data_IF_719945297850
#
_entry.id   IF_719945297850
#
_cell.length_a   1.000
_cell.length_b   1.000
_cell.length_c   1.000
_cell.angle_alpha   90.00
_cell.angle_beta   90.00
_cell.angle_gamma   90.00
#
_symmetry.space_group_name_H-M   'P 1'
#
loop_
_entity.id
_entity.type
_entity.pdbx_description
1 polymer ?
#
# COMPACT_ATOMS: atom_id res chain seq x y z
N UNK A 1 18.38 10.45 9.91
CA UNK A 1 18.54 11.82 9.72
C UNK A 1 18.82 13.24 10.54
N UNK A 2 18.43 12.91 11.59
CA UNK A 2 18.45 14.11 12.27
C UNK A 2 19.97 14.04 13.11
N UNK A 3 21.08 13.51 13.14
CA UNK A 3 22.22 12.96 13.78
C UNK A 3 23.32 13.60 12.91
N UNK A 4 23.80 13.95 11.72
CA UNK A 4 24.37 13.91 10.72
C UNK A 4 24.64 15.55 9.86
N UNK A 5 23.88 16.49 10.53
CA UNK A 5 24.10 17.71 10.00
C UNK A 5 24.88 18.57 10.81
N UNK A 6 26.25 18.20 11.33
CA UNK A 6 26.90 19.60 12.28
C UNK A 6 27.62 20.08 11.01
N UNK A 7 27.36 21.39 10.58
CA UNK A 7 27.90 22.57 9.67
C UNK A 7 29.23 23.01 10.65
N UNK A 8 29.92 23.47 10.40
CA UNK A 8 30.81 24.20 11.27
C UNK A 8 30.69 25.36 10.56
N UNK A 9 30.03 26.11 11.45
CA UNK A 9 29.98 27.73 10.42
C UNK A 9 31.54 28.62 11.02
N UNK A 10 32.31 29.00 9.90
CA UNK A 10 33.84 29.25 10.42
C UNK A 10 32.87 31.17 10.30
N UNK A 11 33.35 31.48 11.74
CA UNK A 11 33.22 33.05 11.98
C UNK A 11 34.29 33.99 11.37
N UNK A 12 33.64 34.67 10.17
CA UNK A 12 34.45 35.70 10.03
C UNK A 12 33.97 37.03 10.92
N UNK A 13 34.71 37.49 11.52
CA UNK A 13 34.34 38.88 12.12
C UNK A 13 34.70 39.79 11.28
N UNK A 14 34.22 40.60 11.17
CA UNK A 14 34.48 41.96 10.43
C UNK A 14 33.19 42.86 11.26
N UNK A 15 34.20 43.77 12.34
CA UNK A 15 33.30 44.92 12.53
C UNK A 15 33.34 46.40 11.51
N UNK A 16 32.22 46.54 11.22
CA UNK A 16 32.20 48.23 11.02
C UNK A 16 30.32 49.02 11.38
N UNK A 17 30.73 49.74 12.27
CA UNK A 17 29.53 50.22 12.95
C UNK A 17 29.01 51.56 11.96
N UNK A 18 27.90 51.60 11.57
CA UNK A 18 27.44 52.77 11.02
C UNK A 18 25.37 52.76 11.83
N UNK A 19 25.97 53.81 12.70
CA UNK A 19 24.33 54.01 13.14
C UNK A 19 23.63 54.76 12.41
N UNK A 20 22.36 54.15 12.05
CA UNK A 20 21.48 54.98 11.62
C UNK A 20 19.99 54.33 11.57
N UNK A 21 19.57 55.07 12.74
CA UNK A 21 18.37 54.94 13.04
C UNK A 21 17.12 54.81 12.07
N UNK A 22 15.87 53.50 12.24
CA UNK A 22 15.15 53.84 11.43
C UNK A 22 14.34 52.68 11.98
N UNK A 23 13.22 53.21 12.57
CA UNK A 23 12.33 52.12 13.01
C UNK A 23 11.34 51.60 11.90
N UNK A 24 11.46 50.69 11.65
CA UNK A 24 10.56 49.54 10.71
C UNK A 24 9.81 49.15 11.44
N UNK A 25 9.12 49.43 11.98
CA UNK A 25 8.09 48.84 13.36
C UNK A 25 7.06 48.12 11.96
N UNK A 26 7.10 46.57 11.62
CA UNK A 26 5.70 45.77 11.17
C UNK A 26 5.56 45.95 10.03
N UNK A 27 6.30 45.55 9.02
CA UNK A 27 5.76 44.84 7.60
C UNK A 27 5.20 43.58 8.28
N UNK A 28 4.02 43.59 8.47
CA UNK A 28 2.87 42.39 8.54
C UNK A 28 3.46 40.94 7.73
N UNK A 29 4.39 40.46 7.96
CA UNK A 29 4.15 39.42 6.79
C UNK A 29 3.16 38.84 6.33
N UNK A 30 2.16 39.07 5.87
CA UNK A 30 1.20 38.69 5.14
C UNK A 30 1.16 37.09 5.30
N UNK A 31 1.82 36.77 4.72
CA UNK A 31 1.83 35.18 4.39
C UNK A 31 2.02 34.18 6.20
N UNK A 32 2.15 34.85 7.25
CA UNK A 32 1.91 34.42 8.20
C UNK A 32 0.67 34.30 8.75
N UNK A 33 -0.26 33.53 9.49
CA UNK A 33 -0.87 33.66 10.36
C UNK A 33 -0.67 34.39 11.69
N UNK A 34 -2.18 35.20 11.81
CA UNK A 34 -2.17 36.32 13.31
C UNK A 34 -1.74 35.84 14.37
N UNK A 35 -2.11 34.54 14.55
CA UNK A 35 -1.89 33.85 15.41
C UNK A 35 -1.97 32.08 15.55
N UNK A 36 -1.21 31.37 16.15
CA UNK A 36 -0.96 30.18 15.96
C UNK A 36 -1.92 29.29 17.35
N UNK A 37 -2.65 28.24 17.04
CA UNK A 37 -3.79 27.54 17.83
C UNK A 37 -3.06 26.47 18.70
N UNK A 38 -1.82 26.17 18.06
CA UNK A 38 -0.94 25.08 18.35
C UNK A 38 0.44 25.17 17.80
N UNK A 39 1.62 24.72 19.05
CA UNK A 39 2.98 24.83 18.79
C UNK A 39 3.79 23.52 19.10
N UNK A 40 4.91 23.09 18.41
CA UNK A 40 5.34 22.15 18.74
C UNK A 40 6.67 22.11 18.24
N UNK A 41 7.38 21.51 18.51
CA UNK A 41 8.71 21.21 18.22
C UNK A 41 9.27 20.88 16.29
N UNK A 42 8.27 19.51 16.72
CA UNK A 42 8.15 18.79 15.16
C UNK A 42 6.95 18.44 15.36
N UNK A 43 6.45 18.76 13.91
CA UNK A 43 4.81 18.50 13.26
C UNK A 43 4.70 17.28 12.71
N UNK A 44 4.22 16.38 12.83
CA UNK A 44 4.03 15.01 12.07
C UNK A 44 2.75 14.72 11.58
N UNK A 45 2.41 15.19 9.69
CA UNK A 45 1.03 14.83 9.54
C UNK A 45 1.08 13.65 9.09
N UNK A 46 -0.04 12.80 9.66
CA UNK A 46 -0.61 10.83 9.35
C UNK A 46 0.13 10.43 10.45
N UNK A 47 -0.74 9.58 10.88
CA UNK A 47 -0.35 8.67 12.14
C UNK A 47 -1.06 7.10 12.21
N UNK A 48 -0.13 7.23 10.83
CA UNK A 48 0.02 5.45 10.24
C UNK A 48 1.51 5.16 11.04
N UNK A 49 2.02 4.19 10.41
CA UNK A 49 3.68 3.81 11.20
C UNK A 49 4.54 4.20 11.08
N UNK A 50 5.12 4.95 9.86
CA UNK A 50 5.93 6.28 9.58
C UNK A 50 5.84 7.45 10.75
N UNK A 51 4.63 8.05 10.27
CA UNK A 51 3.86 8.74 11.50
C UNK A 51 4.15 8.49 12.89
N UNK A 52 3.89 7.23 13.43
CA UNK A 52 4.03 6.49 14.73
C UNK A 52 5.41 6.65 14.87
N UNK A 53 6.36 5.69 14.14
CA UNK A 53 7.72 6.25 14.76
C UNK A 53 8.27 7.10 14.36
N UNK A 54 7.90 7.80 13.33
CA UNK A 54 8.87 9.38 13.80
C UNK A 54 8.59 10.41 14.65
N UNK A 55 7.26 10.07 15.41
CA UNK A 55 6.83 10.68 16.57
C UNK A 55 7.64 10.54 18.23
N UNK A 56 7.68 8.69 17.94
CA UNK A 56 8.36 8.15 19.31
C UNK A 56 9.66 8.38 18.94
N UNK A 57 10.38 8.29 17.86
CA UNK A 57 11.51 8.96 18.05
C UNK A 57 12.23 10.18 18.26
N UNK A 58 11.32 11.23 17.83
CA UNK A 58 11.59 12.72 17.99
C UNK A 58 11.31 13.48 19.46
N UNK A 59 10.39 12.52 20.40
CA UNK A 59 9.78 12.06 21.35
C UNK A 59 10.83 12.15 21.96
N UNK A 60 11.26 10.66 22.20
CA UNK A 60 11.80 9.97 23.40
C UNK A 60 13.82 9.78 22.91
N UNK A 61 14.20 9.49 21.52
CA UNK A 61 15.76 9.90 21.63
C UNK A 61 16.13 11.12 21.06
N UNK A 62 15.18 12.55 20.37
CA UNK A 62 15.53 13.55 20.16
C UNK A 62 14.86 14.63 20.94
N UNK A 63 14.41 14.21 21.86
CA UNK A 63 13.73 15.39 22.97
C UNK A 63 12.75 16.77 22.58
N UNK A 64 12.44 16.49 21.16
CA UNK A 64 11.10 17.52 20.76
C UNK A 64 9.60 17.32 21.23
N UNK A 65 9.32 18.23 21.14
CA UNK A 65 8.02 18.49 21.85
C UNK A 65 7.36 17.88 20.69
N UNK A 66 6.38 16.75 20.33
CA UNK A 66 5.87 16.45 19.37
C UNK A 66 4.71 16.79 19.05
N UNK A 67 3.92 17.14 17.80
CA UNK A 67 2.43 16.97 17.77
C UNK A 67 2.05 16.18 16.62
N UNK A 68 1.13 15.42 16.28
CA UNK A 68 0.70 14.42 15.17
C UNK A 68 -0.74 15.33 15.02
N UNK A 69 -0.70 14.94 13.38
CA UNK A 69 -2.18 15.32 12.86
C UNK A 69 -2.46 13.97 12.29
N UNK A 70 -3.69 13.84 12.50
CA UNK A 70 -4.22 12.64 11.76
C UNK A 70 -5.50 12.87 11.27
N UNK A 71 -5.93 11.93 9.77
CA UNK A 71 -7.08 12.53 9.29
C UNK A 71 -8.39 11.90 9.66
N UNK A 72 -8.28 10.52 10.16
CA UNK A 72 -8.85 9.45 10.27
C UNK A 72 -9.99 10.53 11.81
N UNK A 73 -10.97 10.23 11.62
CA UNK A 73 -11.79 10.96 13.06
C UNK A 73 -11.37 10.18 14.50
N UNK A 74 -11.43 8.30 14.24
CA UNK A 74 -11.39 8.14 15.43
C UNK A 74 -10.08 7.90 16.15
N UNK A 75 -9.52 6.50 15.02
CA UNK A 75 -7.78 6.53 15.05
C UNK A 75 -7.30 6.51 14.34
N UNK A 76 -5.94 6.33 14.20
CA UNK A 76 -4.56 6.05 13.69
C UNK A 76 -4.29 4.85 12.79
N UNK A 77 -3.39 4.44 12.07
CA UNK A 77 -3.11 3.41 12.20
C UNK A 77 -2.31 3.02 10.13
N UNK A 78 -2.98 3.61 9.97
CA UNK A 78 -2.88 3.21 8.31
C UNK A 78 -2.28 1.79 7.69
N UNK A 79 -1.96 1.83 6.52
CA UNK A 79 -2.08 0.56 6.11
C UNK A 79 -1.13 -0.14 7.09
N UNK A 80 -0.81 0.48 7.74
CA UNK A 80 0.79 -0.24 8.52
C UNK A 80 -0.04 -0.91 9.82
N UNK A 81 -1.39 -0.74 10.57
CA UNK A 81 -2.05 -1.00 11.44
C UNK A 81 -2.97 -2.29 11.24
N UNK A 82 -2.82 -2.65 9.52
CA UNK A 82 -3.96 -3.45 9.07
C UNK A 82 -3.30 -4.63 7.85
N UNK A 83 -1.67 -4.14 8.01
CA UNK A 83 -1.27 -5.16 7.61
C UNK A 83 -0.53 -6.47 8.27
N UNK A 84 0.53 -7.16 8.00
CA UNK A 84 1.04 -8.54 8.66
C UNK A 84 1.87 -7.89 9.48
N UNK A 85 2.11 -6.49 9.61
CA UNK A 85 3.13 -5.89 10.79
C UNK A 85 4.31 -6.48 10.38
N UNK A 86 5.06 -7.43 9.74
CA UNK A 86 6.20 -7.49 9.23
C UNK A 86 7.38 -6.40 9.06
N UNK A 87 8.76 -6.68 9.55
CA UNK A 87 9.85 -5.36 9.08
C UNK A 87 10.98 -6.24 8.61
N UNK A 88 11.65 -5.55 7.70
CA UNK A 88 13.28 -5.86 7.14
C UNK A 88 14.17 -6.23 8.52
N UNK A 89 14.67 -7.13 8.34
CA UNK A 89 15.80 -7.65 9.65
C UNK A 89 17.13 -7.67 8.90
N UNK A 90 17.91 -6.47 8.47
CA UNK A 90 18.57 -6.55 7.25
C UNK A 90 20.46 -7.51 8.32
N UNK A 91 20.62 -8.55 7.26
CA UNK A 91 21.80 -9.56 7.97
C UNK A 91 23.52 -8.89 7.22
N UNK A 92 23.23 -8.61 5.87
CA UNK A 92 24.36 -8.60 5.16
C UNK A 92 24.37 -7.02 4.52
N UNK A 93 24.66 -5.51 4.98
CA UNK A 93 24.51 -4.51 4.62
C UNK A 93 25.30 -4.36 3.40
N UNK A 94 26.53 -4.95 2.80
CA UNK A 94 27.00 -4.96 1.45
C UNK A 94 26.48 -5.48 0.59
N UNK A 95 26.01 -6.79 0.77
CA UNK A 95 24.89 -7.50 0.16
C UNK A 95 23.22 -6.61 -0.28
N UNK A 96 22.81 -6.24 0.86
CA UNK A 96 21.78 -4.95 0.67
C UNK A 96 22.21 -4.08 -0.30
N UNK A 97 23.41 -3.68 0.20
CA UNK A 97 23.68 -2.03 -1.04
C UNK A 97 23.86 -2.64 -2.17
N UNK A 98 24.22 -4.28 -2.37
CA UNK A 98 24.56 -4.20 -3.84
C UNK A 98 23.08 -5.11 -4.67
N UNK A 99 22.30 -5.15 -4.10
CA UNK A 99 20.82 -5.90 -4.29
C UNK A 99 20.01 -4.40 -4.74
N UNK A 100 20.45 -3.34 -3.86
CA UNK A 100 19.42 -2.09 -4.01
C UNK A 100 19.94 -1.49 -5.29
N UNK A 101 21.59 -1.32 -5.43
CA UNK A 101 21.96 -1.20 -7.00
C UNK A 101 21.67 -1.92 -8.20
N UNK A 102 21.36 -3.15 -7.69
CA UNK A 102 20.97 -3.87 -9.39
C UNK A 102 19.40 -3.73 -9.69
N UNK A 103 18.36 -3.50 -8.35
CA UNK A 103 17.51 -3.58 -8.10
C UNK A 103 16.85 -2.04 -8.69
N UNK A 104 17.57 -1.05 -8.75
CA UNK A 104 17.64 0.41 -9.50
C UNK A 104 17.98 0.69 -10.81
N UNK A 105 18.89 -0.36 -11.26
CA UNK A 105 19.68 -0.10 -12.63
C UNK A 105 20.03 1.36 -12.83
N UNK A 106 20.36 2.33 -11.63
CA UNK A 106 21.16 3.15 -11.55
C UNK A 106 20.23 4.37 -12.18
N UNK A 107 18.55 3.86 -11.89
CA UNK A 107 17.45 4.95 -11.77
C UNK A 107 17.72 5.63 -10.37
N UNK A 108 18.14 6.86 -10.63
CA UNK A 108 18.09 7.83 -9.86
C UNK A 108 17.54 7.80 -8.51
N UNK A 109 18.14 6.76 -8.06
CA UNK A 109 17.84 6.68 -6.49
C UNK A 109 19.21 7.06 -5.65
N UNK A 110 19.24 8.04 -5.12
CA UNK A 110 20.80 8.75 -4.33
C UNK A 110 21.49 7.72 -3.23
N UNK A 111 22.20 7.35 -3.64
CA UNK A 111 23.09 5.91 -2.80
C UNK A 111 23.10 6.85 -1.25
N UNK A 112 23.32 7.78 -1.00
CA UNK A 112 23.09 8.48 0.35
C UNK A 112 21.52 8.05 1.00
N UNK A 113 20.82 7.91 -0.10
CA UNK A 113 19.53 7.31 1.05
C UNK A 113 19.22 5.87 0.86
N UNK A 114 19.94 4.85 0.38
CA UNK A 114 19.43 3.60 0.01
C UNK A 114 20.96 3.61 1.76
N UNK A 115 22.21 4.16 1.72
CA UNK A 115 22.58 4.21 3.01
C UNK A 115 22.18 4.49 4.16
N UNK A 116 21.10 5.69 4.30
CA UNK A 116 20.49 5.61 5.49
C UNK A 116 19.48 4.62 5.39
N UNK A 117 18.84 4.16 4.43
CA UNK A 117 18.15 2.99 4.93
C UNK A 117 18.20 1.53 5.27
N UNK A 118 19.57 1.16 4.59
CA UNK A 118 20.37 0.30 5.02
C UNK A 118 20.94 0.18 6.88
N UNK A 119 21.32 1.58 6.90
CA UNK A 119 21.80 2.35 8.76
C UNK A 119 20.64 1.71 9.50
N UNK A 120 19.58 2.50 9.17
CA UNK A 120 19.20 2.02 10.08
C UNK A 120 17.72 1.01 10.58
N UNK A 121 17.96 0.48 8.81
CA UNK A 121 17.11 -0.97 8.82
C UNK A 121 17.59 -2.11 9.76
N UNK A 122 19.44 -1.92 9.94
CA UNK A 122 20.11 -2.70 10.33
C UNK A 122 19.60 -2.61 12.54
N UNK A 123 19.19 -1.52 12.35
CA UNK A 123 18.50 -1.22 13.99
C UNK A 123 17.35 -1.76 14.09
N UNK A 124 16.49 -2.04 13.05
CA UNK A 124 15.27 -2.17 13.26
C UNK A 124 14.70 -3.77 14.33
N UNK A 125 15.63 -4.13 14.73
CA UNK A 125 15.52 -5.33 16.33
C UNK A 125 15.51 -4.51 17.73
N UNK A 126 16.65 -3.65 17.39
CA UNK A 126 17.00 -2.98 18.31
C UNK A 126 15.94 -1.60 19.09
N UNK A 127 15.41 -1.52 17.92
CA UNK A 127 13.95 -0.48 17.81
C UNK A 127 12.60 -1.16 18.38
N UNK A 128 12.42 -2.58 17.90
CA UNK A 128 11.69 -3.08 18.07
C UNK A 128 12.04 -3.68 19.83
N UNK A 129 12.79 -4.10 20.37
CA UNK A 129 13.36 -4.56 21.35
C UNK A 129 12.96 -3.20 22.56
N UNK A 130 13.16 -2.20 22.48
CA UNK A 130 13.50 -0.48 23.06
C UNK A 130 11.72 -0.60 23.43
N UNK A 131 11.25 -0.36 22.49
CA UNK A 131 10.13 -0.35 22.44
C UNK A 131 8.67 -1.86 22.65
N UNK A 132 9.39 -2.36 22.82
CA UNK A 132 8.58 -3.96 23.60
C UNK A 132 8.07 -4.65 22.36
N UNK A 133 7.86 -4.50 21.25
CA UNK A 133 7.54 -5.20 20.25
C UNK A 133 7.96 -6.40 20.26
N UNK A 134 7.27 -7.47 20.54
CA UNK A 134 7.29 -9.15 19.93
C UNK A 134 7.36 -9.35 18.67
N UNK A 135 8.24 -10.48 18.21
CA UNK A 135 8.68 -10.44 16.97
C UNK A 135 9.57 -11.95 16.93
N UNK A 136 9.16 -12.72 16.06
CA UNK A 136 9.96 -13.73 15.78
C UNK A 136 10.69 -13.65 14.14
N UNK A 137 11.66 -14.04 14.17
CA UNK A 137 12.40 -14.03 12.92
C UNK A 137 12.50 -14.98 12.00
N UNK A 138 11.83 -14.54 11.09
CA UNK A 138 11.37 -15.54 10.11
C UNK A 138 12.64 -15.78 9.26
N UNK A 139 13.39 -16.63 9.16
CA UNK A 139 14.49 -17.20 7.91
C UNK A 139 14.60 -17.73 7.02
N UNK A 140 12.91 -18.16 6.41
CA UNK A 140 12.88 -18.93 5.56
C UNK A 140 11.41 -17.86 5.01
N UNK A 141 11.52 -16.89 5.20
CA UNK A 141 10.26 -16.32 4.40
C UNK A 141 9.84 -16.47 3.48
N UNK A 142 8.27 -17.01 3.47
CA UNK A 142 8.17 -17.42 2.00
C UNK A 142 8.83 -17.63 0.76
N UNK A 143 9.30 -19.09 0.88
CA UNK A 143 10.76 -19.32 -0.12
C UNK A 143 10.69 -18.59 -1.04
N UNK A 144 11.70 -17.62 -1.69
CA UNK A 144 11.59 -16.83 -2.43
C UNK A 144 11.23 -15.55 -2.98
N UNK A 145 10.52 -14.66 -1.64
CA UNK A 145 9.24 -13.58 -1.60
C UNK A 145 10.30 -12.46 -0.96
N UNK A 146 11.93 -13.14 -0.21
CA UNK A 146 12.15 -11.75 0.32
C UNK A 146 13.77 -12.16 0.43
N UNK A 147 14.26 -10.73 -0.17
CA UNK A 147 14.33 -10.02 -0.89
C UNK A 147 13.34 -10.80 -1.53
N UNK A 148 12.58 -9.69 -2.94
CA UNK A 148 11.69 -10.39 -4.30
C UNK A 148 12.50 -11.07 -5.41
N UNK A 149 13.35 -10.63 -5.45
CA UNK A 149 14.61 -11.48 -6.18
C UNK A 149 15.94 -11.25 -5.73
N UNK A 150 15.89 -12.48 -5.10
CA UNK A 150 16.93 -12.76 -4.46
C UNK A 150 18.17 -13.60 -5.27
N UNK A 151 17.65 -13.89 -6.17
CA UNK A 151 18.53 -14.18 -7.30
C UNK A 151 19.52 -13.41 -7.77
N UNK A 152 19.03 -11.97 -7.83
CA UNK A 152 19.74 -10.69 -8.08
C UNK A 152 21.25 -10.52 -6.95
N UNK A 153 22.15 -10.15 -7.66
CA UNK A 153 23.44 -10.13 -6.84
C UNK A 153 23.08 -9.39 -5.49
N UNK A 154 23.83 -9.93 -4.64
CA UNK A 154 24.16 -9.24 -3.40
C UNK A 154 22.05 -9.89 -2.72
N UNK A 155 21.39 -10.04 -2.98
CA UNK A 155 20.15 -10.36 -2.95
C UNK A 155 20.47 -11.54 -1.94
N UNK A 156 20.88 -12.74 -2.26
CA UNK A 156 20.45 -14.27 -1.39
C UNK A 156 20.96 -14.08 0.41
N UNK A 157 20.50 -13.60 0.77
CA UNK A 157 20.63 -13.97 2.52
C UNK A 157 20.90 -12.53 3.34
N UNK A 158 20.54 -11.67 2.16
CA UNK A 158 21.02 -10.31 2.66
C UNK A 158 19.90 -9.54 4.17
N UNK A 159 18.42 -10.28 3.68
CA UNK A 159 17.68 -9.83 4.47
C UNK A 159 17.06 -11.47 4.91
N UNK A 160 15.87 -10.97 6.41
CA UNK A 160 14.89 -11.91 6.57
C UNK A 160 13.92 -10.94 7.49
N UNK A 161 12.76 -11.38 7.14
CA UNK A 161 11.89 -11.00 7.96
C UNK A 161 11.80 -10.96 9.85
N UNK A 162 11.12 -9.95 10.64
CA UNK A 162 10.69 -10.19 11.89
C UNK A 162 8.82 -10.45 12.03
N UNK A 163 8.48 -11.56 12.21
CA UNK A 163 6.67 -11.68 11.93
C UNK A 163 6.50 -11.07 13.56
N UNK A 164 5.83 -10.13 13.72
CA UNK A 164 4.92 -9.71 15.23
C UNK A 164 3.62 -10.23 15.26
N UNK A 165 3.37 -11.30 16.81
CA UNK A 165 2.66 -11.24 16.35
C UNK A 165 1.19 -11.03 16.68
N UNK A 166 0.13 -11.33 16.25
CA UNK A 166 -1.21 -10.58 16.19
C UNK A 166 -1.09 -9.51 15.04
N UNK A 167 -0.47 -9.14 14.11
CA UNK A 167 -0.15 -8.15 12.88
C UNK A 167 -0.03 -6.91 13.14
N UNK A 168 -0.25 -6.02 12.13
CA UNK A 168 0.51 -4.71 12.30
C UNK A 168 -0.42 -3.72 13.34
N UNK A 169 -1.59 -4.43 13.73
CA UNK A 169 -2.41 -4.00 14.55
C UNK A 169 -2.15 -4.21 16.07
N UNK A 170 -2.12 -5.42 16.31
CA UNK A 170 -1.11 -5.62 17.99
C UNK A 170 -0.13 -4.35 18.03
N UNK A 171 1.36 -4.81 16.80
CA UNK A 171 2.16 -3.50 17.13
C UNK A 171 2.40 -2.19 16.97
N UNK A 172 0.71 -2.02 16.61
CA UNK A 172 0.50 -0.28 16.72
C UNK A 172 -0.08 0.14 17.83
N UNK A 173 -1.06 -0.96 18.36
CA UNK A 173 -1.36 -0.73 19.93
C UNK A 173 -0.60 -0.70 20.81
N UNK A 174 0.62 -1.62 20.52
CA UNK A 174 1.89 -1.49 21.71
C UNK A 174 2.96 -0.13 21.89
N UNK A 175 3.05 0.58 20.26
CA UNK A 175 3.39 1.76 19.89
C UNK A 175 2.68 2.85 20.15
N UNK A 176 1.13 2.75 20.29
CA UNK A 176 0.59 3.78 20.72
C UNK A 176 0.52 4.14 21.83
N UNK A 177 0.78 2.99 22.59
CA UNK A 177 0.69 3.14 24.23
C UNK A 177 1.91 3.74 24.31
N UNK A 178 2.90 3.38 24.17
CA UNK A 178 4.43 4.06 24.54
C UNK A 178 3.81 5.91 23.96
N UNK A 179 3.56 5.95 23.36
CA UNK A 179 3.30 7.31 22.86
C UNK A 179 2.52 8.36 23.69
N UNK A 180 1.70 7.51 24.04
CA UNK A 180 0.50 8.13 25.14
C UNK A 180 1.03 8.17 26.49
N UNK A 181 2.44 7.10 26.48
CA UNK A 181 3.24 6.99 27.67
C UNK A 181 4.42 8.25 27.79
N UNK A 182 4.99 8.59 26.59
CA UNK A 182 5.44 9.48 26.83
C UNK A 182 5.26 11.05 26.31
N UNK A 183 3.08 11.21 26.57
CA UNK A 183 3.03 12.48 26.20
C UNK A 183 2.64 13.25 24.84
N UNK A 184 2.57 12.42 23.93
CA UNK A 184 2.82 12.65 22.51
C UNK A 184 0.96 13.33 22.28
N UNK A 185 0.92 14.11 22.07
CA UNK A 185 -0.59 14.54 21.50
C UNK A 185 -0.51 14.39 19.71
N UNK A 186 -2.03 13.97 19.50
CA UNK A 186 -2.71 13.34 18.26
C UNK A 186 -3.79 13.80 18.35
N UNK A 187 -3.94 15.11 17.30
CA UNK A 187 -4.80 15.83 16.60
C UNK A 187 -6.06 14.35 15.92
N UNK A 188 -6.86 14.48 15.76
CA UNK A 188 -7.80 13.42 15.17
C UNK A 188 -8.89 14.55 14.57
N UNK A 189 -9.55 14.24 13.14
CA UNK A 189 -10.37 14.57 11.85
C UNK A 189 -9.86 15.86 11.28
N UNK A 190 -8.43 15.57 11.21
CA UNK A 190 -7.36 16.91 10.51
C UNK A 190 -7.62 16.55 8.99
N UNK A 191 -7.55 17.70 8.04
CA UNK A 191 -8.10 17.57 7.21
C UNK A 191 -7.56 18.67 5.92
N UNK A 192 -7.53 18.59 5.23
CA UNK A 192 -7.04 19.92 4.15
C UNK A 192 -6.10 21.15 4.42
N UNK A 193 -4.72 19.64 4.94
CA UNK A 193 -3.97 20.69 5.20
C UNK A 193 -3.24 21.57 4.05
N UNK A 194 -2.95 22.85 4.22
CA UNK A 194 -1.63 23.12 3.65
C UNK A 194 -0.71 23.78 4.20
N UNK A 195 0.88 23.20 3.71
CA UNK A 195 2.21 24.12 4.28
C UNK A 195 1.96 25.53 4.22
N UNK A 196 2.65 26.01 5.61
CA UNK A 196 3.10 27.56 5.39
C UNK A 196 4.89 27.51 5.37
N UNK A 197 4.85 28.31 4.01
CA UNK A 197 6.31 28.05 3.38
C UNK A 197 6.62 29.95 3.29
N UNK A 198 7.78 30.13 4.00
CA UNK A 198 8.57 31.02 4.05
C UNK A 198 8.76 31.83 2.54
N UNK A 199 8.02 32.52 2.03
CA UNK A 199 8.78 33.17 -0.02
C UNK A 199 10.01 33.07 0.06
N UNK A 200 10.87 33.67 1.13
CA UNK A 200 12.01 33.78 0.71
C UNK A 200 12.79 32.70 0.99
N UNK A 201 12.94 32.62 2.07
CA UNK A 201 13.90 31.20 2.68
C UNK A 201 13.34 29.76 1.86
N UNK A 202 12.17 29.51 1.78
CA UNK A 202 11.42 28.52 1.33
C UNK A 202 11.36 27.56 2.30
N UNK A 203 11.87 28.00 3.69
CA UNK A 203 11.34 26.97 4.66
C UNK A 203 10.01 27.08 4.88
N UNK A 204 9.68 25.68 5.27
CA UNK A 204 8.72 25.32 6.22
C UNK A 204 8.20 25.40 7.46
N UNK A 205 6.86 26.57 7.98
CA UNK A 205 7.25 26.82 9.38
C UNK A 205 5.94 26.21 10.43
N UNK A 206 5.26 25.54 9.42
CA UNK A 206 3.71 25.20 9.83
C UNK A 206 3.12 24.35 8.69
N UNK A 207 1.58 24.44 9.27
CA UNK A 207 0.55 24.23 8.29
C UNK A 207 -0.70 24.64 8.91
N UNK A 208 -1.61 25.16 8.23
CA UNK A 208 -3.05 25.22 8.13
C UNK A 208 -3.42 23.85 8.02
N UNK A 209 -5.16 23.29 8.68
CA UNK A 209 -5.48 22.54 8.91
C UNK A 209 -7.04 22.68 9.34
N UNK A 210 -7.83 22.03 8.55
CA UNK A 210 -8.89 21.84 9.23
C UNK A 210 -9.35 20.79 10.16
N UNK A 211 -10.17 21.25 11.24
CA UNK A 211 -9.76 20.23 12.65
C UNK A 211 -11.81 20.25 12.57
N UNK A 212 -12.30 18.82 12.15
CA UNK A 212 -13.99 18.81 11.72
C UNK A 212 -14.31 20.42 10.71
N UNK A 213 -14.73 21.27 11.46
CA UNK A 213 -15.22 22.36 10.71
C UNK A 213 -14.79 23.79 11.06
N UNK A 214 -13.50 23.62 12.09
CA UNK A 214 -12.98 24.59 12.13
C UNK A 214 -11.56 24.77 11.48
N UNK A 215 -11.03 25.70 10.76
CA UNK A 215 -9.51 26.18 10.83
C UNK A 215 -8.63 26.55 11.54
N UNK A 216 -7.74 25.82 11.63
CA UNK A 216 -6.36 25.72 12.93
C UNK A 216 -5.24 26.11 12.30
N UNK A 217 -4.14 26.61 12.78
CA UNK A 217 -2.93 27.09 12.77
C UNK A 217 -2.10 26.23 13.62
N UNK A 218 -0.60 25.80 13.07
CA UNK A 218 0.05 24.74 13.95
C UNK A 218 1.28 25.10 13.15
N UNK A 219 2.38 25.75 14.18
CA UNK A 219 3.83 26.11 14.30
C UNK A 219 4.04 25.12 14.76
N UNK A 220 5.44 24.35 13.78
CA UNK A 220 6.79 23.69 13.62
C UNK A 220 7.70 24.56 13.79
N UNK A 221 8.81 24.53 15.03
CA UNK A 221 9.72 25.40 15.47
C UNK A 221 11.27 24.89 14.34
N UNK A 222 10.80 22.87 14.28
CA UNK A 222 12.28 22.87 13.59
C UNK A 222 11.77 21.79 12.85
N UNK A 223 10.20 22.00 12.10
CA UNK A 223 10.39 21.09 10.94
C UNK A 223 8.90 20.12 11.14
N UNK A 224 8.59 19.93 9.59
CA UNK A 224 7.30 18.83 9.34
C UNK A 224 7.93 18.24 8.88
N UNK A 225 7.20 16.85 9.17
CA UNK A 225 7.65 14.91 8.58
C UNK A 225 5.98 14.90 8.09
N UNK A 226 6.07 14.70 7.20
CA UNK A 226 4.88 13.82 6.16
C UNK A 226 5.18 12.63 5.96
N UNK A 227 3.76 11.88 6.95
CA UNK A 227 3.78 10.35 6.75
C UNK A 227 2.23 10.23 6.56
N UNK A 228 1.76 10.56 5.45
CA UNK A 228 0.49 10.52 4.50
C UNK A 228 -0.07 9.84 4.45
N UNK A 229 0.60 8.71 3.89
CA UNK A 229 0.40 7.44 2.83
C UNK A 229 0.78 7.53 1.45
N UNK A 230 -0.30 7.30 0.93
CA UNK A 230 -0.10 7.25 -0.62
C UNK A 230 -1.68 7.76 -0.87
N UNK A 231 -2.23 7.25 -2.81
CA UNK A 231 -3.59 7.88 -2.74
C UNK A 231 -4.22 6.49 -3.19
N UNK A 232 -4.24 5.87 -2.58
CA UNK A 232 -4.66 4.24 -3.07
C UNK A 232 -6.17 4.62 -3.39
N UNK A 233 -6.56 5.48 -2.42
CA UNK A 233 -8.43 5.85 -2.84
C UNK A 233 -8.68 7.11 -3.28
N UNK A 234 -7.73 7.61 -4.03
CA UNK A 234 -7.77 9.03 -5.05
C UNK A 234 -8.10 8.20 -6.37
N UNK A 235 -9.08 8.32 -7.02
CA UNK A 235 -9.83 7.63 -8.64
C UNK A 235 -9.21 8.91 -8.81
N UNK A 236 -8.86 10.65 -9.05
CA UNK A 236 -7.95 10.95 -10.07
C UNK A 236 -6.80 10.66 -10.25
N UNK A 237 -6.26 10.52 -8.75
CA UNK A 237 -4.60 10.09 -9.01
C UNK A 237 -4.34 8.78 -9.72
N UNK A 238 -5.01 7.97 -9.21
CA UNK A 238 -5.31 6.70 -9.88
C UNK A 238 -5.01 6.56 -11.35
N UNK A 239 -6.01 7.10 -12.00
CA UNK A 239 -6.13 7.63 -13.35
C UNK A 239 -4.89 8.25 -14.02
N UNK A 240 -4.65 9.40 -13.29
CA UNK A 240 -3.41 10.36 -13.71
C UNK A 240 -2.19 9.66 -13.71
N UNK A 241 -1.67 8.45 -12.60
CA UNK A 241 -0.47 8.25 -12.69
C UNK A 241 -0.30 6.49 -12.99
N UNK A 242 -1.55 5.88 -12.85
CA UNK A 242 -1.19 4.24 -13.12
C UNK A 242 -1.38 4.15 -14.44
N UNK A 243 -0.73 3.03 -14.42
CA UNK A 243 -0.64 2.49 -16.10
C UNK A 243 -2.06 1.62 -16.44
N UNK A 244 -2.97 1.11 -15.70
CA UNK A 244 -3.52 0.93 -15.85
C UNK A 244 -5.14 1.36 -14.81
N UNK A 245 -6.27 1.14 -15.45
CA UNK A 245 -7.56 1.70 -14.93
C UNK A 245 -8.87 0.57 -15.44
N UNK A 246 -9.75 0.15 -14.26
CA UNK A 246 -9.25 0.86 -13.12
C UNK A 246 -8.47 -0.41 -12.02
N UNK A 247 -7.96 0.31 -10.95
CA UNK A 247 -7.07 -0.09 -9.85
C UNK A 247 -7.55 0.15 -8.63
N UNK A 248 -7.38 -1.19 -7.54
CA UNK A 248 -9.00 -1.15 -6.78
C UNK A 248 -7.91 -1.76 -6.03
N UNK A 249 -8.38 -1.03 -4.70
CA UNK A 249 -7.20 -1.38 -2.72
C UNK A 249 -8.15 -1.71 -2.30
N UNK A 250 -7.47 -2.80 -1.30
CA UNK A 250 -7.78 -2.89 0.42
C UNK A 250 -6.87 -2.01 0.81
N UNK A 251 -6.98 -1.33 1.83
CA UNK A 251 -6.23 -0.33 2.43
C UNK A 251 -6.97 0.78 3.35
N UNK A 252 -6.30 1.45 3.60
CA UNK A 252 -6.55 2.48 5.25
C UNK A 252 -7.23 3.34 3.97
N UNK A 253 -8.73 3.99 4.04
CA UNK A 253 -9.60 4.74 3.21
C UNK A 253 -9.11 5.87 3.24
N UNK A 254 -8.49 6.58 4.09
CA UNK A 254 -8.09 7.65 3.99
C UNK A 254 -6.78 8.36 3.79
N UNK A 255 -6.02 7.24 2.48
CA UNK A 255 -4.78 7.84 1.91
C UNK A 255 -5.27 8.00 0.45
N UNK A 256 -5.82 9.70 0.44
CA UNK A 256 -5.85 10.24 -0.88
C UNK A 256 -5.02 11.01 -1.23
N UNK A 257 -3.55 10.69 -0.84
CA UNK A 257 -2.78 11.62 -1.30
C UNK A 257 -2.66 13.30 -1.25
N UNK A 258 -2.84 13.18 0.15
CA UNK A 258 -3.11 14.88 0.96
C UNK A 258 -1.48 15.55 1.03
N UNK A 259 -0.35 14.16 1.28
CA UNK A 259 0.96 15.06 1.34
C UNK A 259 1.29 15.14 0.21
N UNK A 260 0.91 14.29 -0.74
CA UNK A 260 1.50 15.08 -2.34
C UNK A 260 0.82 16.07 -2.70
N UNK A 261 -0.11 16.59 -2.63
CA UNK A 261 -0.69 17.86 -2.61
C UNK A 261 0.20 19.14 -1.99
N UNK A 262 -0.19 18.71 -0.89
CA UNK A 262 0.88 19.72 0.56
C UNK A 262 2.55 19.75 -0.25
N UNK A 263 3.05 18.99 -0.65
CA UNK A 263 4.35 19.22 -0.92
C UNK A 263 4.36 19.78 -2.56
N UNK A 264 3.41 19.39 -3.73
CA UNK A 264 3.14 20.03 -5.20
C UNK A 264 3.27 21.64 -4.66
N UNK A 265 2.06 21.93 -3.41
CA UNK A 265 1.78 23.29 -3.33
C UNK A 265 3.53 24.14 -2.83
N UNK A 266 3.93 23.82 -2.16
CA UNK A 266 5.40 24.56 -1.66
C UNK A 266 6.44 23.90 -2.77
N UNK A 267 6.53 23.40 -3.92
CA UNK A 267 7.19 23.42 -5.28
C UNK A 267 7.98 22.33 -5.64
N UNK A 268 7.68 21.31 -4.36
CA UNK A 268 8.11 19.93 -4.19
C UNK A 268 7.98 18.95 -5.74
N UNK A 269 8.95 18.10 -6.13
CA UNK A 269 8.29 17.75 -7.02
C UNK A 269 7.81 16.22 -6.93
N UNK A 270 7.46 15.09 -7.58
CA UNK A 270 6.94 13.89 -7.69
C UNK A 270 7.53 13.11 -8.62
N UNK A 271 8.46 11.71 -7.99
CA UNK A 271 9.23 11.09 -8.79
C UNK A 271 8.49 9.23 -8.68
N UNK A 272 8.50 8.30 -9.63
CA UNK A 272 8.11 7.15 -9.64
C UNK A 272 6.56 7.01 -9.65
N UNK A 273 5.71 7.67 -9.65
CA UNK A 273 3.95 7.99 -9.29
C UNK A 273 3.58 7.05 -10.18
N UNK A 274 4.02 6.38 -11.43
CA UNK A 274 3.36 5.01 -11.66
C UNK A 274 3.66 3.85 -11.42
N UNK A 275 4.12 3.17 -10.19
CA UNK A 275 4.77 2.61 -9.33
C UNK A 275 4.06 2.60 -8.12
N UNK A 276 3.35 0.85 -7.86
CA UNK A 276 2.55 0.83 -6.68
C UNK A 276 3.26 -0.64 -6.64
N UNK A 277 3.36 -0.61 -5.37
CA UNK A 277 3.65 -2.31 -4.96
C UNK A 277 2.09 -2.54 -3.80
N UNK A 278 1.94 -3.94 -5.26
CA UNK A 278 0.58 -4.06 -5.99
C UNK A 278 0.39 -5.75 -6.35
N UNK A 279 -0.43 -6.14 -5.61
CA UNK A 279 -0.73 -7.90 -5.97
C UNK A 279 -2.19 -7.79 -7.13
N UNK A 280 -3.08 -8.14 -7.08
CA UNK A 280 -4.54 -8.68 -7.99
C UNK A 280 -5.22 -9.22 -6.82
N UNK A 281 -6.59 -8.98 -7.13
CA UNK A 281 -7.51 -9.47 -6.28
C UNK A 281 -9.11 -9.49 -6.94
N UNK A 282 -10.39 -9.84 -6.14
CA UNK A 282 -11.53 -9.80 -6.82
C UNK A 282 -11.87 -8.47 -6.74
N UNK A 283 -12.13 -7.71 -7.20
CA UNK A 283 -13.43 -6.03 -6.96
C UNK A 283 -14.45 -6.58 -6.99
N UNK A 284 -15.06 -6.01 -5.90
CA UNK A 284 -16.88 -6.21 -5.19
C UNK A 284 -17.63 -5.74 -6.21
N UNK A 285 -16.99 -4.69 -6.56
CA UNK A 285 -17.97 -3.99 -7.81
C UNK A 285 -19.60 -3.60 -7.09
N UNK A 286 -19.50 -3.68 -5.74
CA UNK A 286 -20.52 -3.31 -5.11
C UNK A 286 -20.36 -1.44 -4.38
N UNK A 287 -20.89 -0.81 -4.66
CA UNK A 287 -21.05 0.91 -4.17
C UNK A 287 -21.27 1.10 -3.02
N UNK A 288 -21.68 -0.04 -2.21
CA UNK A 288 -21.16 0.03 -0.59
C UNK A 288 -20.01 -0.42 -0.05
N UNK A 289 -19.88 -1.39 -0.66
CA UNK A 289 -18.34 -2.06 -0.42
C UNK A 289 -16.95 -2.01 -1.62
N UNK A 290 -16.82 -1.21 -2.25
CA UNK A 290 -16.14 -0.33 -3.44
C UNK A 290 -14.47 -0.73 -3.35
N UNK A 291 -14.50 -1.99 -3.01
CA UNK A 291 -12.85 -2.24 -2.29
C UNK A 291 -12.49 -3.89 -3.26
N UNK A 292 -10.68 -3.93 -3.00
CA UNK A 292 -10.47 -5.40 -3.42
C UNK A 292 -10.26 -6.20 -2.70
N UNK A 293 -11.10 -7.41 -3.03
CA UNK A 293 -10.67 -8.87 -2.01
C UNK A 293 -8.92 -9.48 -2.53
N UNK A 294 -8.09 -9.62 -1.59
CA UNK A 294 -7.48 -10.74 -1.99
C UNK A 294 -7.73 -11.70 -1.96
N UNK A 295 -7.80 -13.20 -3.11
CA UNK A 295 -8.46 -14.12 -2.80
C UNK A 295 -7.18 -15.14 -2.88
N UNK A 296 -7.46 -15.86 -2.48
CA UNK A 296 -6.90 -17.03 -2.07
C UNK A 296 -7.61 -18.86 -2.33
N UNK A 297 -7.41 -19.19 -3.48
CA UNK A 297 -8.41 -20.24 -4.11
C UNK A 297 -7.49 -21.41 -3.00
N UNK A 298 -8.52 -21.91 -2.07
CA UNK A 298 -8.33 -23.04 -1.31
C UNK A 298 -7.69 -24.42 -2.54
N UNK A 299 -8.30 -24.68 -4.00
CA UNK A 299 -7.93 -25.62 -5.02
C UNK A 299 -7.54 -24.78 -5.96
N UNK A 300 -6.92 -25.39 -7.29
CA UNK A 300 -6.66 -24.89 -8.12
C UNK A 300 -7.15 -25.60 -9.31
N UNK A 301 -8.55 -25.42 -9.37
CA UNK A 301 -9.16 -26.06 -10.41
C UNK A 301 -9.58 -24.33 -11.20
N UNK A 302 -8.98 -23.63 -11.77
CA UNK A 302 -9.44 -22.61 -11.78
C UNK A 302 -8.78 -22.05 -12.74
N UNK A 303 -8.77 -21.44 -13.87
CA UNK A 303 -8.03 -19.82 -14.87
C UNK A 303 -8.45 -18.78 -14.81
N UNK A 304 -6.95 -18.02 -15.41
CA UNK A 304 -7.36 -16.61 -15.82
C UNK A 304 -7.40 -16.89 -17.30
N UNK A 305 -8.78 -15.44 -17.32
CA UNK A 305 -8.61 -15.29 -19.41
C UNK A 305 -8.95 -13.79 -19.20
N UNK A 306 -8.69 -13.14 -20.06
CA UNK A 306 -8.39 -11.96 -20.23
C UNK A 306 -9.79 -11.12 -20.96
N UNK A 307 -10.28 -10.08 -21.03
CA UNK A 307 -11.52 -9.63 -21.48
C UNK A 307 -11.63 -9.73 -22.49
N UNK A 308 -11.20 -10.70 -23.43
CA UNK A 308 -11.95 -11.55 -24.76
C UNK A 308 -12.10 -12.88 -24.52
N UNK A 309 -11.83 -13.49 -23.16
CA UNK A 309 -12.33 -14.42 -22.77
C UNK A 309 -10.70 -16.11 -23.29
N UNK A 310 -9.67 -15.45 -23.62
CA UNK A 310 -8.56 -16.26 -24.09
C UNK A 310 -7.71 -16.51 -22.67
N UNK A 311 -7.18 -17.58 -22.28
CA UNK A 311 -6.04 -17.74 -21.15
C UNK A 311 -5.23 -16.79 -21.44
N UNK A 312 -4.38 -16.63 -20.05
CA UNK A 312 -3.55 -15.84 -20.97
C UNK A 312 -2.05 -15.81 -20.49
N UNK A 313 -1.96 -16.63 -18.87
CA UNK A 313 -0.93 -16.71 -18.02
C UNK A 313 -1.02 -18.69 -17.78
N UNK A 314 0.03 -18.58 -17.04
CA UNK A 314 0.31 -19.53 -15.77
C UNK A 314 0.47 -18.96 -14.63
N UNK A 315 -1.14 -19.49 -13.95
CA UNK A 315 -1.95 -18.73 -12.86
C UNK A 315 -1.21 -18.92 -11.66
N UNK A 316 -0.08 -19.95 -11.38
CA UNK A 316 0.57 -19.69 -10.47
C UNK A 316 1.74 -19.28 -10.38
N UNK A 317 2.08 -18.61 -11.33
CA UNK A 317 3.24 -17.95 -11.56
C UNK A 317 3.30 -16.37 -12.03
N UNK A 318 2.15 -15.87 -11.70
CA UNK A 318 1.77 -14.16 -11.72
C UNK A 318 2.31 -13.35 -10.36
N UNK A 319 3.62 -13.38 -11.50
CA UNK A 319 4.81 -12.16 -10.64
C UNK A 319 5.06 -12.63 -8.98
N UNK A 320 5.50 -11.68 -8.36
CA UNK A 320 5.89 -11.45 -7.16
C UNK A 320 4.61 -11.04 -6.34
N UNK A 321 4.59 -11.28 -5.22
CA UNK A 321 3.48 -10.80 -4.01
C UNK A 321 3.09 -9.11 -4.22
N UNK A 322 4.18 -8.13 -4.70
CA UNK A 322 4.02 -6.65 -4.84
C UNK A 322 4.42 -6.14 -6.10
N UNK A 323 4.43 -7.04 -7.20
CA UNK A 323 4.82 -6.07 -8.83
C UNK A 323 4.20 -7.47 -9.51
N UNK A 324 2.50 -8.55 -8.93
CA UNK A 324 2.21 -9.46 -9.91
C UNK A 324 1.18 -8.09 -10.61
N UNK A 325 0.73 -7.05 -10.70
CA UNK A 325 0.19 -5.94 -10.57
C UNK A 325 0.31 -5.45 -12.70
N UNK A 326 1.82 -5.91 -12.54
CA UNK A 326 2.15 -5.53 -13.90
C UNK A 326 1.77 -6.44 -15.14
N UNK A 327 1.44 -7.68 -14.91
CA UNK A 327 0.98 -8.80 -15.64
C UNK A 327 -0.06 -8.01 -16.37
N UNK A 328 -1.19 -7.36 -15.31
CA UNK A 328 -2.46 -6.42 -16.23
C UNK A 328 -1.90 -5.52 -16.78
N UNK A 329 -0.86 -4.93 -17.24
CA UNK A 329 -0.34 -3.87 -18.10
C UNK A 329 -0.44 -4.06 -19.75
N UNK A 330 -0.66 -5.50 -20.29
CA UNK A 330 -0.74 -5.62 -21.43
C UNK A 330 -2.01 -4.93 -22.46
N UNK A 331 -1.45 -3.81 -23.17
CA UNK A 331 -2.35 -3.13 -24.14
C UNK A 331 -2.60 -3.48 -25.45
N UNK A 332 -3.98 -3.51 -25.69
CA UNK A 332 -4.46 -4.25 -26.86
C UNK A 332 -5.13 -3.60 -28.07
N UNK A 333 -4.16 -3.60 -28.95
CA UNK A 333 -4.81 -2.11 -29.78
C UNK A 333 -6.08 -2.59 -30.82
N UNK A 334 -6.59 -3.90 -30.72
CA UNK A 334 -7.76 -3.97 -31.43
C UNK A 334 -9.04 -3.64 -30.52
N UNK A 335 -8.93 -3.37 -29.11
CA UNK A 335 -9.63 -3.11 -28.07
C UNK A 335 -9.24 -1.21 -28.00
N UNK A 336 -8.31 -1.34 -27.91
CA UNK A 336 -7.51 0.67 -27.82
C UNK A 336 -7.53 0.47 -26.06
N UNK A 337 -7.27 -0.59 -25.32
CA UNK A 337 -7.26 -0.65 -23.84
C UNK A 337 -6.26 -1.61 -23.04
N UNK A 338 -6.25 -1.84 -22.01
CA UNK A 338 -5.27 -2.93 -21.57
C UNK A 338 -6.55 -4.57 -21.26
N UNK A 339 -5.94 -5.39 -22.12
CA UNK A 339 -7.28 -6.78 -22.32
C UNK A 339 -6.79 -7.49 -21.16
N UNK A 340 -6.18 -7.57 -19.93
CA UNK A 340 -6.09 -7.89 -18.70
C UNK A 340 -6.50 -7.23 -17.74
N UNK A 341 -7.10 -5.90 -17.53
CA UNK A 341 -7.51 -5.07 -16.75
C UNK A 341 -9.17 -4.82 -17.24
N UNK A 342 -10.08 -5.53 -17.05
CA UNK A 342 -9.90 -6.67 -16.18
C UNK A 342 -9.43 -7.99 -16.20
N UNK A 343 -8.76 -9.11 -15.68
CA UNK A 343 -8.97 -10.40 -15.80
C UNK A 343 -10.56 -10.89 -15.34
N UNK A 344 -10.77 -12.09 -15.53
CA UNK A 344 -11.63 -13.23 -15.08
C UNK A 344 -10.80 -14.59 -14.53
N UNK A 345 -11.39 -14.49 -13.43
CA UNK A 345 -11.05 -16.22 -12.74
C UNK A 345 -12.55 -16.64 -13.36
N UNK A 346 -12.54 -17.79 -13.82
CA UNK A 346 -13.31 -18.87 -14.28
C UNK A 346 -12.88 -20.22 -13.36
N UNK A 347 -14.04 -20.54 -12.54
CA UNK A 347 -13.61 -22.08 -12.08
C UNK A 347 -15.11 -22.40 -12.28
N UNK A 348 -15.06 -23.99 -11.41
CA UNK A 348 -16.21 -24.93 -11.27
C UNK A 348 -16.90 -25.06 -9.86
N UNK A 349 -17.75 -26.34 -9.96
CA UNK A 349 -18.27 -26.47 -8.61
C UNK A 349 -17.00 -26.92 -7.42
N UNK A 350 -15.73 -27.42 -8.34
CA UNK A 350 -15.16 -28.05 -7.57
C UNK A 350 -14.29 -27.16 -6.39
N UNK A 351 -13.94 -26.23 -7.21
CA UNK A 351 -13.15 -24.86 -6.52
C UNK A 351 -14.45 -24.25 -5.53
N UNK A 352 -15.83 -24.60 -5.93
CA UNK A 352 -16.35 -23.13 -4.73
C UNK A 352 -16.42 -24.35 -3.97
N UNK A 353 -16.98 -25.71 -3.58
CA UNK A 353 -16.84 -26.68 -2.56
C UNK A 353 -15.70 -26.92 -1.59
N UNK A 354 -14.38 -26.45 -2.32
CA UNK A 354 -13.12 -26.73 -1.67
C UNK A 354 -13.19 -25.26 -0.19
N UNK A 355 -13.63 -24.76 -0.18
CA UNK A 355 -13.55 -23.74 0.95
C UNK A 355 -14.14 -22.19 0.62
N UNK A 356 -13.56 -21.54 1.52
CA UNK A 356 -13.82 -19.95 1.63
C UNK A 356 -12.37 -20.05 0.37
N UNK A 357 -12.85 -18.86 -0.65
CA UNK A 357 -11.46 -18.22 -1.38
C UNK A 357 -10.92 -17.08 -1.04
N UNK A 358 -11.51 -16.71 0.44
CA UNK A 358 -10.56 -15.75 1.27
C UNK A 358 -10.73 -15.84 2.68
N UNK A 359 -9.74 -15.60 3.36
CA UNK A 359 -9.48 -16.01 4.93
C UNK A 359 -11.02 -15.10 5.45
N UNK A 360 -11.12 -15.57 6.52
CA UNK A 360 -11.92 -14.87 7.43
C UNK A 360 -12.20 -14.33 8.48
N UNK A 361 -10.36 -15.13 9.43
CA UNK A 361 -10.21 -15.37 10.67
C UNK A 361 -8.86 -15.61 10.87
N UNK A 362 -8.11 -15.12 11.74
CA UNK A 362 -7.16 -15.39 12.48
C UNK A 362 -6.00 -15.75 11.86
N UNK A 363 -5.77 -15.89 10.89
CA UNK A 363 -4.56 -15.83 9.90
C UNK A 363 -4.02 -14.76 9.16
N UNK A 364 -2.87 -14.66 8.70
CA UNK A 364 -1.92 -13.58 8.67
C UNK A 364 -2.38 -12.80 6.77
N UNK A 365 -3.81 -13.40 6.86
CA UNK A 365 -4.99 -12.95 5.61
C UNK A 365 -5.98 -11.90 6.97
N UNK A 366 -6.25 -11.64 7.79
CA UNK A 366 -6.96 -11.19 8.64
C UNK A 366 -6.89 -9.62 8.07
N UNK A 367 -5.51 -9.04 7.37
CA UNK A 367 -5.59 -8.20 6.82
C UNK A 367 -6.42 -7.79 5.63
N UNK A 368 -6.19 -8.65 4.63
CA UNK A 368 -7.77 -9.35 3.49
C UNK A 368 -8.68 -8.62 3.90
N UNK A 369 -9.36 -8.55 5.33
CA UNK A 369 -10.42 -8.31 5.87
C UNK A 369 -10.21 -7.62 7.10
N UNK A 370 -9.70 -6.47 6.97
CA UNK A 370 -9.33 -5.49 7.83
C UNK A 370 -10.91 -4.72 8.03
N UNK A 371 -11.57 -4.71 7.85
CA UNK A 371 -12.86 -4.02 7.66
C UNK A 371 -13.71 -4.91 9.14
N UNK A 372 -13.37 -6.44 9.27
CA UNK A 372 -13.27 -6.56 10.42
C UNK A 372 -12.48 -5.88 11.54
N UNK A 373 -10.97 -5.69 12.05
CA UNK A 373 -10.41 -5.30 12.55
C UNK A 373 -10.31 -3.72 13.23
N UNK A 374 -11.20 -3.40 12.28
CA UNK A 374 -11.58 -1.48 12.57
C UNK A 374 -12.56 -1.64 13.14
N UNK A 375 -12.60 -0.75 14.18
CA UNK A 375 -13.54 -0.29 14.79
C UNK A 375 -14.72 -0.48 14.56
N UNK A 376 -16.11 -0.36 15.28
CA UNK A 376 -17.56 -0.87 14.22
C UNK A 376 -17.87 0.02 13.31
N UNK A 377 -17.53 1.80 14.09
CA UNK A 377 -17.97 3.08 13.43
C UNK A 377 -17.18 2.74 11.86
N UNK A 378 -15.64 2.33 11.40
CA UNK A 378 -15.45 1.81 10.30
C UNK A 378 -15.32 0.70 9.72
N UNK A 379 -16.24 0.17 10.25
CA UNK A 379 -16.19 -1.23 9.76
C UNK A 379 -17.75 -1.14 8.40
N UNK A 380 -16.84 -1.65 7.15
CA UNK A 380 -18.20 -1.22 6.34
C UNK A 380 -18.27 -2.94 5.45
N UNK A 381 -17.87 -4.22 6.38
CA UNK A 381 -18.40 -5.39 5.62
C UNK A 381 -17.65 -6.40 6.76
N UNK A 382 -18.55 -7.70 6.58
CA UNK A 382 -18.56 -8.62 8.03
C UNK A 382 -17.74 -9.61 7.46
N UNK A 383 -17.07 -9.68 6.25
CA UNK A 383 -15.84 -11.04 6.02
C UNK A 383 -16.21 -11.76 4.85
N UNK A 384 -15.60 -12.77 4.69
CA UNK A 384 -16.08 -13.46 3.38
C UNK A 384 -16.86 -15.06 4.18
N UNK A 385 -17.94 -15.21 3.30
CA UNK A 385 -18.59 -16.40 3.56
C UNK A 385 -17.96 -17.43 3.87
N UNK A 386 -18.08 -18.67 4.58
CA UNK A 386 -17.78 -19.82 4.78
C UNK A 386 -17.74 -20.86 3.48
N UNK A 387 -18.74 -20.67 2.80
CA UNK A 387 -19.22 -21.67 1.55
C UNK A 387 -19.46 -20.75 0.42
N UNK A 388 -18.82 -19.37 0.43
CA UNK A 388 -18.57 -18.80 -0.92
C UNK A 388 -20.19 -18.35 -1.33
N UNK A 389 -20.99 -19.10 -0.98
CA UNK A 389 -22.64 -18.18 -1.41
C UNK A 389 -23.01 -16.68 -0.96
N UNK A 390 -22.65 -16.26 -0.17
CA UNK A 390 -23.21 -14.85 -0.12
C UNK A 390 -22.14 -13.98 -1.00
N UNK A 391 -21.54 -14.40 -1.28
CA UNK A 391 -20.48 -13.62 -2.69
C UNK A 391 -21.18 -13.93 -3.97
N UNK A 392 -21.84 -15.12 -4.15
CA UNK A 392 -22.76 -15.44 -5.38
C UNK A 392 -24.09 -14.40 -5.08
N UNK A 393 -24.94 -14.51 -3.89
CA UNK A 393 -26.02 -13.88 -3.67
C UNK A 393 -26.09 -11.99 -3.48
N UNK A 394 -24.68 -11.49 -3.63
CA UNK A 394 -23.90 -10.73 -3.11
C UNK A 394 -24.07 -9.83 -5.19
N UNK A 395 -23.96 -11.21 -5.97
CA UNK A 395 -23.64 -10.62 -7.45
C UNK A 395 -21.64 -10.49 -7.65
N UNK A 396 -21.08 -10.94 -6.61
CA UNK A 396 -19.60 -10.55 -6.53
C UNK A 396 -18.79 -11.55 -7.76
N UNK A 397 -19.72 -13.18 -7.38
CA UNK A 397 -19.08 -14.31 -7.99
C UNK A 397 -20.64 -14.39 -8.92
N UNK A 398 -19.95 -14.48 -10.34
CA UNK A 398 -21.65 -14.70 -11.02
C UNK A 398 -21.66 -16.44 -11.02
N UNK A 399 -22.40 -16.82 -11.38
CA UNK A 399 -22.93 -18.28 -11.24
C UNK A 399 -23.77 -18.40 -12.26
N UNK A 400 -23.47 -19.78 -12.97
CA UNK A 400 -24.47 -19.86 -14.51
C UNK A 400 -24.30 -21.50 -14.32
N UNK A 401 -25.27 -22.45 -15.41
CA UNK A 401 -25.38 -23.53 -15.31
C UNK A 401 -24.42 -24.39 -16.80
N UNK A 402 -24.20 -23.08 -17.39
CA UNK A 402 -23.30 -23.73 -18.98
C UNK A 402 -21.96 -22.51 -18.76
N UNK A 403 -21.02 -22.85 -19.98
CA UNK A 403 -20.15 -22.13 -19.86
C UNK A 403 -20.81 -20.79 -20.49
N UNK A 404 -21.61 -20.96 -21.84
CA UNK A 404 -21.98 -19.88 -22.60
C UNK A 404 -22.91 -18.84 -21.72
N UNK A 405 -24.17 -19.32 -20.89
CA UNK A 405 -24.62 -18.76 -19.73
C UNK A 405 -23.49 -17.82 -19.35
N UNK A 406 -22.46 -18.52 -18.59
CA UNK A 406 -21.47 -17.74 -17.86
C UNK A 406 -20.79 -17.01 -18.47
N UNK A 407 -20.57 -16.79 -19.77
CA UNK A 407 -19.78 -15.99 -21.10
C UNK A 407 -20.77 -14.95 -21.28
N UNK A 408 -22.09 -15.32 -21.16
CA UNK A 408 -22.99 -13.61 -21.46
C UNK A 408 -23.64 -13.11 -20.34
N UNK A 409 -23.90 -13.57 -19.13
CA UNK A 409 -23.83 -12.78 -18.10
C UNK A 409 -22.11 -12.36 -17.47
N UNK A 410 -20.88 -12.55 -17.88
CA UNK A 410 -19.98 -11.93 -18.00
C UNK A 410 -19.81 -10.87 -19.01
N UNK A 411 -20.36 -11.13 -19.86
CA UNK A 411 -20.26 -10.26 -21.05
C UNK A 411 -21.46 -8.81 -20.66
N UNK A 412 -22.56 -9.03 -19.73
CA UNK A 412 -23.24 -7.79 -19.33
C UNK A 412 -22.50 -6.95 -18.53
N UNK A 413 -21.57 -7.18 -17.85
CA UNK A 413 -20.16 -6.65 -17.25
C UNK A 413 -19.16 -6.20 -17.77
N UNK A 414 -18.52 -6.75 -18.72
CA UNK A 414 -17.54 -6.56 -20.15
C UNK A 414 -18.07 -6.82 -20.97
N UNK A 415 -18.19 -5.98 -21.77
CA UNK A 415 -18.50 -5.92 -23.18
C UNK A 415 -18.10 -6.75 -24.35
N UNK A 416 -16.66 -6.71 -23.67
CA UNK A 416 -15.61 -7.65 -25.12
C UNK A 416 -15.67 -8.80 -24.74
N UNK A 417 -16.02 -9.68 -23.30
CA UNK A 417 -16.44 -11.24 -23.30
C UNK A 417 -16.74 -12.00 -24.89
N UNK A 418 -16.24 -12.59 -25.18
CA UNK A 418 -16.77 -13.56 -26.28
C UNK A 418 -17.09 -14.84 -25.89
N UNK A 419 -18.21 -14.97 -26.05
CA UNK A 419 -18.91 -16.38 -25.83
C UNK A 419 -18.51 -17.53 -26.32
N UNK A 420 -18.28 -17.48 -27.39
CA UNK A 420 -17.22 -18.59 -28.32
C UNK A 420 -15.94 -18.87 -28.35
N UNK A 421 -15.01 -17.26 -27.71
CA UNK A 421 -14.01 -17.43 -27.01
C UNK A 421 -13.71 -18.44 -26.18
N UNK A 422 -14.26 -17.59 -25.02
CA UNK A 422 -14.47 -18.59 -23.92
C UNK A 422 -14.93 -19.78 -23.62
N UNK A 423 -15.26 -20.56 -24.55
CA UNK A 423 -16.09 -21.68 -24.49
C UNK A 423 -14.89 -22.50 -25.24
N UNK A 424 -14.24 -21.86 -26.57
CA UNK A 424 -13.03 -22.46 -26.86
C UNK A 424 -12.09 -22.66 -25.89
N UNK A 425 -11.56 -21.47 -25.28
CA UNK A 425 -10.53 -21.40 -23.92
C UNK A 425 -10.93 -22.91 -22.95
N UNK A 426 -11.84 -22.78 -22.56
CA UNK A 426 -12.48 -24.18 -21.50
C UNK A 426 -12.53 -25.16 -22.20
N UNK A 427 -12.32 -25.74 -23.69
CA UNK A 427 -12.81 -26.97 -24.29
C UNK A 427 -11.21 -27.34 -24.30
N UNK A 428 -10.41 -26.14 -24.94
CA UNK A 428 -8.74 -26.32 -24.78
C UNK A 428 -8.35 -26.40 -23.26
N UNK A 429 -8.71 -25.86 -23.07
CA UNK A 429 -8.04 -26.19 -21.14
C UNK A 429 -8.24 -27.46 -20.81
N UNK A 430 -9.31 -27.82 -21.08
CA UNK A 430 -9.89 -29.28 -20.51
C UNK A 430 -8.82 -30.81 -21.47
N UNK A 431 -8.69 -30.51 -22.95
CA UNK A 431 -7.88 -30.98 -23.42
C UNK A 431 -6.38 -30.83 -22.90
N UNK A 432 -5.80 -30.10 -22.55
CA UNK A 432 -4.44 -29.80 -21.80
C UNK A 432 -4.87 -30.55 -20.71
N UNK A 433 -5.55 -30.57 -19.85
CA UNK A 433 -5.49 -31.44 -18.58
C UNK A 433 -5.14 -33.12 -18.83
N UNK A 434 -6.36 -33.12 -20.09
CA UNK A 434 -6.66 -34.75 -20.86
C UNK A 434 -5.14 -35.21 -21.11
N UNK A 435 -4.34 -34.25 -21.53
CA UNK A 435 -2.77 -34.62 -21.96
C UNK A 435 -2.03 -34.48 -20.79
N UNK A 436 -2.08 -33.90 -19.67
CA UNK A 436 -1.24 -33.87 -18.30
C UNK A 436 0.10 -33.09 -18.88
N UNK A 437 0.08 -32.21 -20.15
CA UNK A 437 0.87 -30.73 -20.32
C UNK A 437 0.28 -29.64 -20.98
N UNK A 438 0.48 -28.48 -20.67
CA UNK A 438 0.28 -27.11 -20.93
C UNK A 438 1.56 -26.44 -21.43
N UNK A 439 1.31 -26.67 -22.90
CA UNK A 439 2.92 -26.34 -23.91
C UNK A 439 2.22 -24.99 -24.09
N UNK A 440 1.17 -23.89 -23.51
CA UNK A 440 1.28 -22.91 -24.03
C UNK A 440 1.93 -21.94 -22.79
N UNK A 441 1.78 -22.05 -21.93
CA UNK A 441 2.16 -21.07 -20.81
C UNK A 441 2.62 -22.16 -19.70
N UNK A 442 3.05 -23.09 -19.92
CA UNK A 442 4.35 -24.86 -19.04
C UNK A 442 3.41 -24.82 -17.56
N UNK A 443 2.34 -24.12 -17.06
CA UNK A 443 1.45 -24.85 -16.00
C UNK A 443 2.34 -26.20 -15.23
N UNK A 444 2.36 -26.00 -13.95
CA UNK A 444 2.86 -27.60 -13.58
C UNK A 444 1.88 -28.76 -13.74
N UNK A 445 2.13 -29.67 -14.00
CA UNK A 445 1.19 -30.80 -14.39
C UNK A 445 0.16 -30.94 -13.22
N UNK A 446 1.07 -31.43 -12.14
CA UNK A 446 0.32 -31.87 -10.15
C UNK A 446 -0.54 -30.45 -10.15
N UNK A 447 -1.20 -29.18 -11.14
CA UNK A 447 -2.10 -28.20 -11.22
C UNK A 447 -2.97 -28.48 -12.20
N UNK A 448 -2.80 -28.96 -13.09
CA UNK A 448 -3.91 -29.37 -14.15
C UNK A 448 -5.38 -30.10 -14.18
N UNK A 449 -6.48 -28.72 -13.48
CA UNK A 449 -7.68 -29.45 -13.19
C UNK A 449 -8.25 -29.25 -13.85
N UNK A 450 -9.29 -30.02 -14.54
CA UNK A 450 -10.21 -29.75 -15.75
C UNK A 450 -11.17 -29.06 -15.58
N UNK A 451 -12.06 -27.61 -16.00
CA UNK A 451 -13.27 -27.31 -15.72
C UNK A 451 -14.60 -28.41 -16.22
N UNK A 452 -15.11 -29.45 -15.69
CA UNK A 452 -16.19 -29.81 -16.56
C UNK A 452 -17.31 -29.98 -14.99
N UNK A 453 -17.49 -29.31 -14.38
CA UNK A 453 -18.07 -29.93 -12.75
C UNK A 453 -18.96 -28.94 -12.62
N UNK A 454 -20.40 -28.85 -13.72
CA UNK A 454 -21.27 -27.62 -13.34
C UNK A 454 -21.88 -27.46 -11.88
N UNK A 455 -22.44 -26.47 -11.24
CA UNK A 455 -22.19 -25.22 -12.29
C UNK A 455 -20.85 -24.47 -12.16
N UNK A 456 -20.67 -23.23 -13.31
CA UNK A 456 -19.63 -22.70 -13.02
C UNK A 456 -19.61 -21.66 -12.81
N UNK A 457 -18.54 -20.59 -12.57
CA UNK A 457 -18.84 -19.57 -11.93
C UNK A 457 -17.51 -18.32 -12.44
N UNK A 458 -17.36 -17.42 -12.17
CA UNK A 458 -16.72 -16.24 -12.46
C UNK A 458 -16.51 -15.12 -11.59
N UNK A 459 -15.59 -14.27 -11.34
CA UNK A 459 -15.30 -13.54 -11.28
C UNK A 459 -13.70 -12.60 -11.63
N UNK A 460 -14.40 -11.05 -11.84
CA UNK A 460 -13.42 -10.06 -12.09
C UNK A 460 -12.27 -9.78 -11.21
N UNK A 461 -11.01 -9.62 -12.06
CA UNK A 461 -9.53 -9.72 -11.58
C UNK A 461 -8.88 -8.60 -11.45
N UNK A 462 -8.48 -7.95 -10.89
CA UNK A 462 -7.98 -6.55 -10.77
C UNK A 462 -6.65 -6.32 -10.15
N UNK A 463 -5.97 -5.37 -10.51
CA UNK A 463 -4.51 -5.88 -10.26
C UNK A 463 -4.92 -4.28 -8.85
N UNK A 464 -3.89 -4.29 -7.77
CA UNK A 464 -4.74 -4.04 -6.95
C UNK A 464 -3.97 -4.71 -5.31
N UNK A 465 -3.73 -4.08 -4.03
CA UNK A 465 -3.41 -4.66 -3.12
C UNK A 465 -3.95 -3.40 -1.58
N UNK A 466 -3.37 -4.00 -0.42
CA UNK A 466 -3.45 -3.28 0.90
C UNK A 466 -2.00 -2.64 0.46
#
# INVERSE_FOLDING_TARGET
>A
FLKGAGVAAAAVAGSAALAGCSSDAGASQEWLPKSWDYECDLLVIGYGGAGMWASLIGADECGQQVLVLEKAPVRGGGNSSINNGEFAVIKDAEGMRQYWHEMTQDVDTPSAVIDAWIEEGLRNCEYADKYELEYDINEQAIAGTIPEYSFLPGGAGCQSIADPPGFGMASFEILDQKRKDLGIEVLFDCHDEHLIQNPDTKEIVGCTTMIGSEEKTVKARKGVILCTGGFEFNEDMKRKYLKCYPFKFEGWKYNTGDGIKMVEEVGGKLWHMGMAGAMYGMWTRDPENDFLILIMPPDQTFIYTDRLGKRWVDEMRIGSPHNGWHAFTHFNDEICDYDHCPSWCVFDQTLFEAGPMSTRQGDWFECGNFTTMLPDELRDWEGWSDDNQAEVDKGWIIKADTIEELAAKMKEIDKWMDVGTLKATIDTWNQVCENGEDPEFHRSPATLNPLNNPPFYAYTVYPGSC
#
